data_IF_595906071724
#
_entry.id   IF_595906071724
#
_cell.length_a   1.000
_cell.length_b   1.000
_cell.length_c   1.000
_cell.angle_alpha   90.00
_cell.angle_beta   90.00
_cell.angle_gamma   90.00
#
_symmetry.space_group_name_H-M   'P 1'
#
loop_
_entity.id
_entity.type
_entity.pdbx_description
1 polymer ?
#
# COMPACT_ATOMS: atom_id res chain seq x y z
N UNK A 1 30.32 14.36 -13.79
CA UNK A 1 29.19 13.81 -14.78
C UNK A 1 28.62 13.78 -13.58
N UNK A 2 26.76 14.04 -13.93
CA UNK A 2 26.14 14.05 -13.27
C UNK A 2 25.38 12.88 -14.25
N UNK A 3 25.51 11.98 -12.82
CA UNK A 3 25.22 9.87 -13.43
C UNK A 3 23.56 10.70 -14.07
N UNK A 4 23.13 10.19 -14.91
CA UNK A 4 22.03 10.02 -15.66
C UNK A 4 21.24 8.48 -15.17
N UNK A 5 20.48 8.38 -13.89
CA UNK A 5 19.92 7.53 -13.34
C UNK A 5 18.62 7.53 -14.24
N UNK A 6 18.42 5.98 -15.25
CA UNK A 6 17.35 5.61 -16.11
C UNK A 6 16.70 4.79 -14.75
N UNK A 7 15.38 4.59 -15.34
CA UNK A 7 14.25 3.57 -14.52
C UNK A 7 14.25 2.81 -16.06
N UNK A 8 14.46 1.44 -15.23
CA UNK A 8 14.47 0.19 -16.61
C UNK A 8 13.08 -0.47 -16.11
N UNK A 9 12.82 -1.38 -17.03
CA UNK A 9 11.87 -2.39 -16.79
C UNK A 9 12.19 -2.82 -15.29
N UNK A 10 13.29 -3.56 -15.15
CA UNK A 10 13.71 -4.53 -13.93
C UNK A 10 13.17 -3.75 -12.23
N UNK A 11 13.10 -2.51 -12.95
CA UNK A 11 12.55 -1.72 -11.74
C UNK A 11 10.95 -2.09 -11.30
N UNK A 12 10.35 -2.40 -11.86
CA UNK A 12 8.94 -3.33 -11.85
C UNK A 12 9.20 -4.26 -11.93
N UNK A 13 10.02 -5.13 -11.88
CA UNK A 13 9.92 -6.94 -11.90
C UNK A 13 9.50 -7.15 -11.04
N UNK A 14 9.38 -6.68 -9.08
CA UNK A 14 9.20 -7.47 -8.38
C UNK A 14 10.47 -7.88 -7.71
N UNK A 15 11.52 -7.97 -7.74
CA UNK A 15 12.87 -8.49 -7.48
C UNK A 15 13.80 -7.43 -6.89
N UNK A 16 15.19 -7.79 -6.96
CA UNK A 16 15.96 -7.05 -6.30
C UNK A 16 16.04 -5.12 -6.61
N UNK A 17 16.13 -5.05 -7.86
CA UNK A 17 16.34 -3.72 -8.15
C UNK A 17 15.19 -2.90 -7.97
N UNK A 18 13.80 -3.47 -7.93
CA UNK A 18 12.29 -2.76 -7.28
C UNK A 18 12.69 -2.50 -6.25
N UNK A 19 13.07 -4.06 -5.14
CA UNK A 19 13.64 -2.84 -3.74
C UNK A 19 14.33 -1.78 -3.72
N UNK A 20 15.66 -1.98 -4.51
CA UNK A 20 16.80 -1.18 -4.19
C UNK A 20 15.96 0.22 -4.37
N UNK A 21 15.08 0.64 -5.68
CA UNK A 21 14.45 1.49 -5.96
C UNK A 21 13.40 2.07 -4.78
N UNK A 22 12.93 0.91 -4.35
CA UNK A 22 11.60 1.21 -2.87
C UNK A 22 12.92 1.82 -1.82
N UNK A 23 13.42 1.00 -1.50
CA UNK A 23 14.50 1.96 -0.27
C UNK A 23 14.68 2.91 -0.60
N UNK A 24 15.47 3.33 -1.67
CA UNK A 24 15.92 5.09 -1.77
C UNK A 24 14.44 5.78 -1.63
N UNK A 25 13.28 5.76 -2.37
CA UNK A 25 12.03 6.14 -2.37
C UNK A 25 11.71 6.78 -0.50
N UNK A 26 11.81 5.28 0.03
CA UNK A 26 10.94 5.27 1.52
C UNK A 26 12.26 6.46 2.12
N UNK A 27 13.75 6.39 1.63
CA UNK A 27 15.10 7.24 2.43
C UNK A 27 14.32 9.02 1.98
N UNK A 28 13.53 9.37 1.10
CA UNK A 28 13.30 10.35 0.73
C UNK A 28 11.84 11.01 1.61
N UNK A 29 11.21 9.36 1.41
CA UNK A 29 9.26 9.98 1.93
C UNK A 29 9.38 8.76 3.05
N UNK A 30 10.43 9.77 4.19
CA UNK A 30 10.48 8.94 5.85
C UNK A 30 9.13 8.88 6.08
N UNK A 31 8.27 10.02 6.13
CA UNK A 31 6.77 10.02 7.25
C UNK A 31 5.87 9.49 7.18
N UNK A 32 5.78 8.64 8.21
CA UNK A 32 4.77 7.22 8.08
C UNK A 32 3.41 8.48 8.85
N UNK A 33 3.66 9.18 9.95
CA UNK A 33 2.79 9.65 10.61
C UNK A 33 2.21 8.73 11.67
N UNK A 34 1.12 8.18 11.92
CA UNK A 34 1.10 6.93 13.29
C UNK A 34 0.62 5.68 12.31
N UNK A 35 0.81 5.44 11.37
CA UNK A 35 1.01 4.41 10.80
C UNK A 35 2.01 2.96 11.17
N UNK A 36 1.85 2.09 11.06
CA UNK A 36 2.60 0.31 11.56
C UNK A 36 2.58 0.08 10.41
N UNK A 37 3.44 -1.11 10.79
CA UNK A 37 3.85 -2.16 9.91
C UNK A 37 3.57 -1.81 8.02
N UNK A 38 4.59 -0.66 8.16
CA UNK A 38 4.37 -0.16 6.64
C UNK A 38 5.64 -0.53 5.66
N UNK A 39 5.87 -1.62 5.97
CA UNK A 39 7.22 -2.11 5.03
C UNK A 39 6.81 -3.79 5.18
N UNK A 40 5.55 -4.14 5.13
CA UNK A 40 4.99 -5.06 4.73
C UNK A 40 3.74 -4.90 3.42
N UNK A 41 2.53 -6.24 3.15
CA UNK A 41 1.51 -5.99 2.43
C UNK A 41 0.50 -4.97 2.39
N UNK A 42 0.38 -4.31 3.65
CA UNK A 42 -0.13 -3.53 4.31
C UNK A 42 0.20 -2.90 5.52
N UNK A 43 -0.38 -1.35 5.19
CA UNK A 43 -0.01 -0.77 6.41
C UNK A 43 -1.20 -0.70 7.89
N UNK A 44 -0.81 -0.29 8.65
CA UNK A 44 -1.95 -0.61 10.11
C UNK A 44 -2.00 0.44 10.40
N UNK A 45 -3.25 1.09 10.94
CA UNK A 45 -3.53 2.20 11.85
C UNK A 45 -4.45 1.71 12.74
N UNK A 46 -4.11 1.99 14.04
CA UNK A 46 -4.80 1.57 15.26
C UNK A 46 -6.06 2.73 15.41
N UNK A 47 -7.43 2.41 15.18
CA UNK A 47 -8.41 3.13 15.42
C UNK A 47 -8.69 3.44 16.48
N UNK A 48 -8.53 2.56 17.56
CA UNK A 48 -9.11 2.85 18.85
C UNK A 48 -8.21 4.29 19.88
N UNK A 49 -7.00 3.62 19.60
CA UNK A 49 -5.80 4.64 19.97
C UNK A 49 -6.13 5.85 19.37
N UNK A 50 -6.52 6.37 18.27
CA UNK A 50 -6.53 7.49 17.87
C UNK A 50 -7.80 8.22 17.07
N UNK A 51 -8.63 7.62 17.55
CA UNK A 51 -9.78 8.37 17.39
C UNK A 51 -10.66 8.78 18.93
N UNK A 52 -11.31 10.12 19.34
CA UNK A 52 -11.50 10.28 20.29
C UNK A 52 -12.89 10.16 20.31
N UNK A 53 -13.43 8.94 20.44
CA UNK A 53 -14.90 8.39 20.21
C UNK A 53 -15.46 8.84 21.52
N UNK A 54 -16.03 9.68 21.90
CA UNK A 54 -16.88 10.29 23.50
C UNK A 54 -18.38 10.13 22.61
N UNK A 55 -18.29 9.06 21.43
CA UNK A 55 -19.87 10.01 20.90
C UNK A 55 -20.24 8.32 20.57
N UNK A 56 -22.02 8.19 20.91
CA UNK A 56 -22.75 7.16 20.76
C UNK A 56 -23.10 8.00 18.90
N UNK A 57 -22.22 7.18 18.11
CA UNK A 57 -22.45 7.40 16.80
C UNK A 57 -22.37 5.98 16.29
N UNK A 58 -22.72 5.79 14.94
CA UNK A 58 -23.33 4.25 14.45
C UNK A 58 -21.58 4.41 14.14
N UNK A 59 -21.11 5.02 14.04
CA UNK A 59 -19.46 5.35 13.72
C UNK A 59 -18.57 4.96 14.90
N UNK A 60 -18.86 5.38 15.79
CA UNK A 60 -17.98 4.92 17.01
C UNK A 60 -18.53 3.53 17.76
N UNK A 61 -20.10 2.88 17.34
CA UNK A 61 -19.88 1.44 17.36
C UNK A 61 -19.24 0.66 16.60
N UNK A 62 -19.00 1.24 14.93
CA UNK A 62 -18.37 0.39 14.52
C UNK A 62 -17.13 0.26 14.84
N UNK A 63 -16.56 1.18 15.07
CA UNK A 63 -14.95 1.51 15.65
C UNK A 63 -14.80 1.04 17.05
N UNK A 64 -15.27 0.98 17.95
CA UNK A 64 -15.58 -0.21 19.27
C UNK A 64 -15.02 -1.35 18.66
N UNK A 65 -15.76 -1.68 17.69
CA UNK A 65 -15.30 -3.17 17.15
C UNK A 65 -14.63 -3.04 16.44
N UNK A 66 -13.74 -2.44 15.34
CA UNK A 66 -13.00 -2.04 14.50
C UNK A 66 -11.47 -1.54 15.37
N UNK A 67 -10.58 -2.42 15.47
CA UNK A 67 -9.27 -1.97 16.29
C UNK A 67 -8.63 -1.27 15.59
N UNK A 68 -8.04 -1.69 14.29
CA UNK A 68 -7.51 -1.24 13.63
C UNK A 68 -7.81 -0.96 11.68
N UNK A 69 -7.52 -0.15 11.03
CA UNK A 69 -7.69 -0.06 9.93
C UNK A 69 -6.24 -0.69 9.29
N UNK A 70 -6.63 -1.37 8.42
CA UNK A 70 -5.68 -1.87 7.47
C UNK A 70 -5.74 -1.57 5.65
N UNK A 71 -4.75 -0.88 5.35
CA UNK A 71 -4.64 -0.25 3.78
C UNK A 71 -3.35 -0.67 3.04
N UNK A 72 -3.96 -1.01 1.71
CA UNK A 72 -3.05 -1.81 0.93
C UNK A 72 -3.42 -1.19 -0.47
N UNK A 73 -2.64 -0.85 -1.81
CA UNK A 73 -3.22 -0.73 -2.78
C UNK A 73 -2.28 -1.55 -3.85
N UNK A 74 -2.74 -1.86 -4.97
CA UNK A 74 -1.95 -2.32 -5.90
C UNK A 74 -2.50 -1.84 -7.58
N UNK A 75 -1.29 -1.55 -8.70
CA UNK A 75 -1.97 -1.13 -9.48
C UNK A 75 -1.48 -2.24 -10.42
N UNK A 76 -2.68 -2.25 -11.74
CA UNK A 76 -2.43 -3.43 -12.62
C UNK A 76 -2.13 -3.13 -14.08
N UNK A 77 -1.34 -3.35 -14.65
CA UNK A 77 -0.84 -3.37 -15.91
C UNK A 77 -0.98 -4.03 -16.93
N UNK A 78 -1.77 -5.15 -16.53
CA UNK A 78 -1.49 -6.68 -17.89
C UNK A 78 -1.48 -6.67 -19.48
N UNK A 79 -1.11 -6.91 -19.97
CA UNK A 79 -1.48 -7.00 -21.29
C UNK A 79 -1.66 -8.97 -22.04
N UNK A 80 -2.67 -9.33 -22.35
CA UNK A 80 -4.17 -8.34 -22.77
C UNK A 80 -4.83 -8.42 -21.55
N UNK A 81 -5.71 -7.17 -21.71
CA UNK A 81 -6.70 -7.13 -20.67
C UNK A 81 -7.40 -8.09 -20.08
N UNK A 82 -8.12 -9.17 -21.55
CA UNK A 82 -8.39 -10.53 -21.28
C UNK A 82 -8.01 -11.54 -21.36
N UNK A 83 -7.78 -12.93 -20.67
CA UNK A 83 -6.71 -13.72 -20.47
C UNK A 83 -7.51 -15.02 -20.45
N UNK A 84 -6.34 -16.39 -20.77
CA UNK A 84 -7.62 -17.64 -20.12
C UNK A 84 -7.35 -17.62 -18.73
N UNK A 85 -8.12 -18.10 -17.96
CA UNK A 85 -8.65 -17.87 -16.43
C UNK A 85 -9.00 -16.45 -15.62
N UNK A 86 -8.90 -15.13 -16.15
CA UNK A 86 -9.07 -13.87 -15.52
C UNK A 86 -8.96 -12.65 -16.94
N UNK A 87 -9.47 -11.44 -16.47
CA UNK A 87 -9.32 -10.54 -16.87
C UNK A 87 -8.57 -9.22 -15.67
N UNK A 88 -7.94 -8.02 -16.24
CA UNK A 88 -7.54 -6.69 -15.16
C UNK A 88 -8.36 -6.94 -13.84
N UNK A 89 -10.01 -6.83 -14.76
CA UNK A 89 -10.78 -6.34 -13.43
C UNK A 89 -10.68 -7.45 -11.97
N UNK A 90 -10.52 -8.87 -12.38
CA UNK A 90 -10.47 -9.99 -11.39
C UNK A 90 -9.08 -10.02 -10.82
N UNK A 91 -8.04 -9.57 -11.73
CA UNK A 91 -6.97 -10.08 -10.90
C UNK A 91 -6.93 -8.72 -9.84
N UNK A 92 -7.33 -7.29 -10.19
CA UNK A 92 -7.25 -6.02 -9.72
C UNK A 92 -7.96 -6.26 -8.12
N UNK A 93 -9.39 -7.16 -8.02
CA UNK A 93 -9.87 -7.52 -6.80
C UNK A 93 -9.62 -8.95 -5.84
N UNK A 94 -9.40 -9.90 -6.57
CA UNK A 94 -8.40 -11.22 -6.12
C UNK A 94 -7.63 -11.02 -4.69
#
# INVERSE_FOLDING_TARGET
MKNNKTIELDAGGGGYKSWELLKDIRGILKYKGKWKNCEDDAAVFDLKSNLETKSPSALGDLVSKCEKLVFTTDAFIVDPLFFPGGDIGKIAMC
#
